data_IF_231731995280
#
_entry.id   IF_231731995280
#
_cell.length_a   1.000
_cell.length_b   1.000
_cell.length_c   1.000
_cell.angle_alpha   90.00
_cell.angle_beta   90.00
_cell.angle_gamma   90.00
#
_symmetry.space_group_name_H-M   'P 1'
#
loop_
_entity.id
_entity.type
_entity.pdbx_description
1 polymer ?
#
# COMPACT_ATOMS: atom_id res chain seq x y z
N UNK A 1 23.39 14.59 -2.46
CA UNK A 1 23.66 13.85 -3.47
C UNK A 1 22.30 13.51 -4.13
N UNK A 2 22.09 14.34 -5.58
CA UNK A 2 21.25 14.20 -6.86
C UNK A 2 21.74 12.80 -7.19
N UNK A 3 21.17 11.56 -7.34
CA UNK A 3 21.31 10.72 -8.09
C UNK A 3 20.78 10.60 -9.72
N UNK A 4 21.48 11.28 -10.99
CA UNK A 4 21.05 11.32 -12.07
C UNK A 4 20.78 10.13 -12.72
N UNK A 5 19.39 8.93 -12.32
CA UNK A 5 19.30 8.20 -12.44
C UNK A 5 18.98 7.84 -14.20
N UNK A 6 19.87 7.14 -14.64
CA UNK A 6 19.59 6.67 -16.29
C UNK A 6 18.57 6.47 -16.82
N UNK A 7 18.45 7.07 -18.21
CA UNK A 7 16.79 6.72 -18.25
C UNK A 7 16.53 5.19 -18.69
N UNK A 8 17.42 4.27 -18.89
CA UNK A 8 17.61 2.50 -18.54
C UNK A 8 16.95 2.06 -16.83
N UNK A 9 17.16 2.80 -16.11
CA UNK A 9 16.87 2.64 -14.74
C UNK A 9 15.72 3.57 -14.19
N UNK A 10 15.40 4.36 -14.98
CA UNK A 10 13.69 4.95 -14.81
C UNK A 10 12.55 4.65 -15.32
N UNK A 11 13.13 3.88 -16.38
CA UNK A 11 11.78 2.31 -16.86
C UNK A 11 11.96 1.49 -16.28
N UNK A 12 13.17 0.48 -15.39
CA UNK A 12 12.74 -0.09 -15.10
C UNK A 12 12.04 0.35 -13.57
N UNK A 13 12.38 1.38 -13.01
CA UNK A 13 11.32 1.55 -11.45
C UNK A 13 10.06 1.51 -12.66
N UNK A 14 9.63 2.88 -13.73
CA UNK A 14 8.10 2.95 -13.64
C UNK A 14 7.45 1.14 -13.92
N UNK A 15 8.23 0.03 -14.70
CA UNK A 15 8.10 -0.99 -14.78
C UNK A 15 7.82 -2.13 -12.93
N UNK A 16 8.50 -2.01 -12.17
CA UNK A 16 8.40 -2.37 -10.87
C UNK A 16 7.44 -1.36 -10.43
N UNK A 17 7.06 0.02 -10.56
CA UNK A 17 5.68 0.25 -10.06
C UNK A 17 4.47 -0.40 -10.65
N UNK A 18 4.77 -0.69 -12.07
CA UNK A 18 3.38 -1.14 -11.99
C UNK A 18 2.78 -2.68 -11.87
N UNK A 19 4.04 -3.37 -11.58
CA UNK A 19 4.34 -4.94 -10.92
C UNK A 19 3.15 -4.62 -9.64
N UNK A 20 4.30 -3.92 -8.96
CA UNK A 20 3.33 -3.60 -7.46
C UNK A 20 2.30 -3.29 -7.46
N UNK A 21 1.80 -2.44 -8.05
CA UNK A 21 0.53 -2.00 -7.88
C UNK A 21 -0.78 -2.82 -8.19
N UNK A 22 0.15 -3.94 -9.60
CA UNK A 22 -0.85 -4.81 -9.91
C UNK A 22 -1.43 -5.86 -8.41
N UNK A 23 -0.15 -6.20 -7.71
CA UNK A 23 -0.28 -6.99 -6.70
C UNK A 23 -0.86 -6.46 -5.36
N UNK A 24 -1.09 -5.34 -5.38
CA UNK A 24 -1.57 -4.58 -4.41
C UNK A 24 -3.01 -4.25 -4.72
N UNK A 25 -3.61 -4.03 -5.51
CA UNK A 25 -4.76 -4.90 -6.28
C UNK A 25 -5.31 -6.20 -6.06
N UNK A 26 -4.32 -6.98 -6.22
CA UNK A 26 -4.87 -8.50 -6.37
C UNK A 26 -5.22 -8.38 -4.66
N UNK A 27 -4.48 -8.11 -3.82
CA UNK A 27 -4.61 -8.79 -2.87
C UNK A 27 -5.59 -7.62 -2.03
N UNK A 28 -5.82 -6.51 -2.21
CA UNK A 28 -7.07 -6.14 -1.75
C UNK A 28 -8.27 -6.58 -2.44
N UNK A 29 -8.58 -7.16 -3.60
CA UNK A 29 -9.93 -8.14 -4.42
C UNK A 29 -9.80 -9.46 -3.40
N UNK A 30 -8.86 -10.00 -3.16
CA UNK A 30 -8.64 -11.18 -2.22
C UNK A 30 -8.78 -11.23 -0.58
N UNK A 31 -8.71 -10.03 0.06
CA UNK A 31 -9.27 -9.94 1.27
C UNK A 31 -10.63 -9.28 1.21
N UNK A 32 -11.05 -8.38 0.15
CA UNK A 32 -12.38 -8.02 0.40
C UNK A 32 -13.60 -9.24 -0.16
N UNK A 33 -13.03 -10.03 -0.80
CA UNK A 33 -14.07 -11.10 -1.34
C UNK A 33 -14.03 -12.16 -0.13
N UNK A 34 -12.93 -12.73 0.26
CA UNK A 34 -13.02 -13.18 1.36
C UNK A 34 -13.75 -13.03 2.43
N UNK A 35 -13.61 -11.75 2.83
CA UNK A 35 -14.48 -11.24 4.02
C UNK A 35 -16.03 -10.76 3.72
N UNK A 36 -16.55 -10.43 2.45
CA UNK A 36 -17.19 -10.04 2.53
C UNK A 36 -18.61 -10.88 1.16
N UNK A 37 -17.96 -11.79 0.60
CA UNK A 37 -18.45 -13.34 0.07
C UNK A 37 -18.54 -14.36 0.44
N UNK A 38 -19.41 -14.44 1.35
CA UNK A 38 -19.44 -15.93 2.23
C UNK A 38 -20.54 -16.80 1.73
N UNK A 39 -21.60 -16.40 1.04
CA UNK A 39 -22.42 -16.92 0.44
C UNK A 39 -22.91 -17.23 -1.25
N UNK A 40 -22.72 -18.78 -1.55
CA UNK A 40 -22.67 -19.03 -2.51
C UNK A 40 -24.32 -19.76 -3.36
N UNK A 41 -24.76 -19.08 -2.92
CA UNK A 41 -26.59 -19.92 -3.08
C UNK A 41 -27.24 -19.51 -4.81
N UNK A 42 -26.29 -18.13 -4.98
CA UNK A 42 -26.96 -17.40 -6.31
C UNK A 42 -25.89 -17.05 -6.91
N UNK A 43 -25.84 -17.32 -8.24
CA UNK A 43 -24.30 -16.64 -8.86
C UNK A 43 -24.26 -15.40 -8.90
N UNK A 44 -25.44 -13.97 -8.44
CA UNK A 44 -25.33 -13.08 -8.41
C UNK A 44 -24.83 -12.40 -7.04
N UNK A 45 -24.15 -11.25 -6.98
CA UNK A 45 -23.98 -10.95 -5.37
C UNK A 45 -25.32 -9.88 -4.62
N UNK A 46 -25.67 -10.47 -3.58
CA UNK A 46 -26.68 -9.93 -3.16
C UNK A 46 -26.24 -8.84 -2.69
N UNK A 47 -27.02 -7.38 -1.79
CA UNK A 47 -27.21 -6.16 -1.87
C UNK A 47 -26.45 -5.97 -0.61
N UNK A 48 -26.37 -6.98 0.25
CA UNK A 48 -25.40 -6.74 1.63
C UNK A 48 -24.20 -6.76 1.15
N UNK A 49 -23.71 -7.96 0.04
CA UNK A 49 -22.19 -8.29 -0.51
C UNK A 49 -21.78 -7.06 -0.92
N UNK A 50 -22.53 -6.75 -1.93
CA UNK A 50 -22.42 -5.04 -3.11
C UNK A 50 -21.53 -4.35 -1.73
N UNK A 51 -22.60 -3.95 -0.64
CA UNK A 51 -22.64 -2.81 0.26
C UNK A 51 -21.21 -2.88 0.99
N UNK A 52 -21.12 -4.37 1.21
CA UNK A 52 -19.86 -4.80 2.36
C UNK A 52 -18.78 -4.34 1.30
N UNK A 53 -18.50 -5.01 -0.10
CA UNK A 53 -17.38 -4.71 -0.98
C UNK A 53 -17.07 -3.40 -1.05
N UNK A 54 -18.04 -2.48 -1.05
CA UNK A 54 -17.56 -1.33 -1.38
C UNK A 54 -17.05 -0.80 0.08
N UNK A 55 -17.79 -1.06 1.29
CA UNK A 55 -17.40 -0.53 2.18
C UNK A 55 -15.82 -0.77 2.65
N UNK A 56 -15.12 -2.46 2.30
CA UNK A 56 -14.54 -2.80 2.36
C UNK A 56 -12.87 -2.24 1.50
N UNK A 57 -13.26 -2.19 0.47
CA UNK A 57 -12.43 -1.16 -0.37
C UNK A 57 -12.40 -0.15 0.01
N UNK A 58 -13.19 1.17 0.08
CA UNK A 58 -13.35 2.21 1.20
C UNK A 58 -11.81 2.68 2.41
N UNK A 59 -12.20 1.47 3.21
CA UNK A 59 -11.30 1.01 4.81
C UNK A 59 -10.02 1.03 4.13
N UNK A 60 -9.73 0.03 3.28
CA UNK A 60 -8.45 -0.77 3.34
C UNK A 60 -7.94 0.49 2.56
N UNK A 61 -8.02 1.23 1.38
CA UNK A 61 -7.14 2.37 0.96
C UNK A 61 -7.28 3.42 1.90
N UNK A 62 -8.00 3.76 2.43
CA UNK A 62 -8.33 5.18 4.05
C UNK A 62 -7.10 4.37 4.79
N UNK A 63 -6.90 2.95 5.17
CA UNK A 63 -5.90 2.20 6.16
C UNK A 63 -4.73 2.52 5.35
N UNK A 64 -4.26 2.19 4.23
CA UNK A 64 -3.11 2.12 3.33
C UNK A 64 -2.34 3.86 3.72
N UNK A 65 -2.98 4.52 3.30
CA UNK A 65 -2.91 5.90 3.28
C UNK A 65 -2.41 6.22 4.92
N UNK A 66 -3.30 5.87 5.61
CA UNK A 66 -2.48 6.10 7.29
C UNK A 66 -1.53 5.20 7.92
N UNK A 67 -1.29 4.36 7.02
CA UNK A 67 -0.13 3.61 7.15
C UNK A 67 1.27 4.06 6.84
N UNK A 68 0.92 4.70 5.72
CA UNK A 68 1.64 5.27 4.86
C UNK A 68 2.27 6.43 5.22
N UNK A 69 1.50 7.28 6.10
CA UNK A 69 1.97 8.54 6.78
C UNK A 69 2.80 8.18 8.23
N UNK A 70 2.31 7.10 9.00
CA UNK A 70 3.01 6.92 9.94
C UNK A 70 4.58 6.46 9.52
N UNK A 71 4.56 5.73 8.04
CA UNK A 71 5.95 4.81 7.98
C UNK A 71 6.64 5.55 7.93
N UNK A 72 6.45 7.24 7.10
CA UNK A 72 7.27 8.70 6.53
C UNK A 72 7.27 9.08 7.94
N UNK A 73 6.35 9.39 8.63
CA UNK A 73 6.96 10.00 10.14
C UNK A 73 8.03 9.12 10.99
N UNK A 74 7.71 7.38 10.93
CA UNK A 74 9.12 7.13 11.54
C UNK A 74 9.99 6.96 10.89
N UNK A 75 10.40 7.20 9.55
CA UNK A 75 11.72 7.15 8.50
C UNK A 75 12.31 8.39 9.10
N UNK A 76 11.41 9.60 9.15
CA UNK A 76 12.33 10.86 9.82
C UNK A 76 12.72 10.82 10.94
N UNK A 77 12.19 10.57 11.94
CA UNK A 77 12.55 10.01 13.18
C UNK A 77 13.43 8.69 13.15
N UNK A 78 13.76 8.37 12.45
CA UNK A 78 14.96 7.41 12.61
C UNK A 78 16.34 7.85 11.97
N UNK A 79 16.34 8.65 10.95
CA UNK A 79 17.46 9.82 10.43
C UNK A 79 17.32 10.59 11.37
N UNK A 80 16.72 11.35 12.12
CA UNK A 80 17.49 12.13 13.11
C UNK A 80 18.06 11.30 13.85
N UNK A 81 17.50 10.36 14.43
CA UNK A 81 18.00 9.01 15.86
C UNK A 81 20.14 9.11 15.26
N UNK A 82 19.47 8.43 13.94
CA UNK A 82 21.06 8.22 13.01
C UNK A 82 22.16 9.65 13.04
N UNK A 83 21.59 10.44 13.12
CA UNK A 83 22.05 12.51 12.72
C UNK A 83 22.67 12.51 14.37
N UNK A 84 21.92 12.17 15.08
CA UNK A 84 22.26 12.60 16.65
C UNK A 84 23.11 11.14 17.40
N UNK A 85 23.12 10.02 16.79
CA UNK A 85 23.99 9.60 17.08
C UNK A 85 25.51 9.35 16.15
N UNK A 86 25.83 10.24 15.21
CA UNK A 86 26.70 11.10 14.46
C UNK A 86 27.54 11.98 15.48
N UNK A 87 26.58 12.65 15.64
CA UNK A 87 26.90 13.92 16.49
C UNK A 87 27.78 13.74 17.87
N UNK A 88 27.00 12.68 18.29
CA UNK A 88 27.27 11.82 19.50
C UNK A 88 28.63 11.11 19.85
N UNK A 89 29.61 10.70 18.65
CA UNK A 89 30.56 10.15 18.14
C UNK A 89 31.74 10.88 18.09
N UNK A 90 31.33 12.26 17.86
CA UNK A 90 32.17 13.36 17.31
C UNK A 90 32.67 14.38 18.55
#
# INVERSE_FOLDING_TARGET
MGSSTSKAETQKIQELEIQDYIQQINSLIENCFQECVCSFRTRDLNSSEKTCLKNCVERMLSFQKRVEQRIAEQGIMAQRRFEEEQLRKK
#
